data_IF_945747073206
#
_entry.id   IF_945747073206
#
_cell.length_a   1.000
_cell.length_b   1.000
_cell.length_c   1.000
_cell.angle_alpha   90.00
_cell.angle_beta   90.00
_cell.angle_gamma   90.00
#
_symmetry.space_group_name_H-M   'P 1'
#
loop_
_entity.id
_entity.type
_entity.pdbx_description
1 polymer ?
#
# COMPACT_ATOMS: atom_id res chain seq x y z
N UNK A 1 -26.43 -2.84 25.39
CA UNK A 1 -26.25 -2.74 23.39
C UNK A 1 -24.86 -1.46 23.76
N UNK A 2 -23.54 -1.98 24.00
CA UNK A 2 -22.26 -1.24 23.52
C UNK A 2 -22.31 -0.80 22.16
N UNK A 3 -22.32 0.09 21.31
CA UNK A 3 -21.87 0.49 19.69
C UNK A 3 -20.41 0.48 19.94
N UNK A 4 -20.15 -0.22 19.10
CA UNK A 4 -18.63 -0.27 18.35
C UNK A 4 -17.98 1.20 17.43
N UNK A 5 -18.45 2.07 18.04
CA UNK A 5 -17.74 3.14 17.07
C UNK A 5 -16.28 2.95 16.58
N UNK A 6 -16.00 1.69 15.81
CA UNK A 6 -15.07 1.37 15.48
C UNK A 6 -14.82 2.43 13.83
N UNK A 7 -14.12 3.47 13.90
CA UNK A 7 -13.97 3.74 12.84
C UNK A 7 -12.60 2.67 12.06
N UNK A 8 -12.78 1.47 11.89
CA UNK A 8 -12.02 0.67 11.09
C UNK A 8 -11.07 0.96 10.97
N UNK A 9 -10.10 0.33 10.92
CA UNK A 9 -8.27 0.57 10.47
C UNK A 9 -8.57 0.21 8.64
N UNK A 10 -9.35 -0.78 8.58
CA UNK A 10 -9.79 -1.20 7.24
C UNK A 10 -11.52 -1.11 6.48
N UNK A 11 -11.80 -0.74 5.33
CA UNK A 11 -12.99 -1.12 4.72
C UNK A 11 -13.27 -2.25 3.58
N UNK A 12 -14.23 -2.86 3.68
CA UNK A 12 -14.36 -3.76 2.54
C UNK A 12 -15.44 -3.15 1.15
N UNK A 13 -14.95 -2.68 0.48
CA UNK A 13 -15.83 -1.98 -0.52
C UNK A 13 -16.34 -2.82 -1.30
N UNK A 14 -15.84 -3.78 -1.58
CA UNK A 14 -16.68 -5.10 -2.51
C UNK A 14 -16.32 -6.63 -2.00
N UNK A 15 -17.08 -8.07 -1.97
CA UNK A 15 -16.77 -8.98 -1.81
C UNK A 15 -17.50 -9.19 -0.45
N UNK A 16 -17.37 -10.60 0.07
CA UNK A 16 -17.49 -11.10 1.26
C UNK A 16 -16.02 -11.63 1.66
N UNK A 17 -15.70 -11.67 2.82
CA UNK A 17 -13.99 -11.89 2.59
C UNK A 17 -14.87 -12.80 4.18
N UNK A 18 -13.60 -13.52 4.60
CA UNK A 18 -14.30 -14.30 6.07
C UNK A 18 -13.29 -13.56 7.16
N UNK A 19 -13.88 -13.84 7.92
CA UNK A 19 -13.55 -13.28 9.24
C UNK A 19 -11.80 -13.77 9.31
N UNK A 20 -11.33 -15.28 9.32
CA UNK A 20 -9.83 -15.17 8.90
C UNK A 20 -8.98 -14.60 8.07
N UNK A 21 -9.67 -14.23 7.01
CA UNK A 21 -8.90 -13.59 5.83
C UNK A 21 -8.73 -11.78 6.05
N UNK A 22 -10.10 -11.73 7.23
CA UNK A 22 -9.55 -9.92 7.53
C UNK A 22 -8.52 -10.22 8.89
N UNK A 23 -8.05 -10.96 9.45
CA UNK A 23 -7.48 -11.38 10.75
C UNK A 23 -5.98 -11.12 10.27
N UNK A 24 -5.86 -12.45 9.19
CA UNK A 24 -4.36 -12.38 8.43
C UNK A 24 -3.89 -10.82 7.31
N UNK A 25 -4.93 -10.40 6.81
CA UNK A 25 -4.43 -9.24 6.40
C UNK A 25 -3.93 -8.11 7.79
N UNK A 26 -5.06 -7.85 8.77
CA UNK A 26 -4.56 -6.82 9.93
C UNK A 26 -3.20 -7.71 10.60
N UNK A 27 -3.04 -8.65 10.72
CA UNK A 27 -1.61 -9.32 11.32
C UNK A 27 -0.71 -9.23 10.15
N UNK A 28 -0.38 -9.09 8.90
CA UNK A 28 0.17 -8.08 8.04
C UNK A 28 0.63 -6.73 8.23
N UNK A 29 -0.86 -6.30 8.20
CA UNK A 29 -0.19 -4.66 8.05
C UNK A 29 0.15 -3.93 9.42
N UNK A 30 -0.10 -5.24 10.93
CA UNK A 30 0.66 -4.24 11.93
C UNK A 30 1.83 -4.94 11.34
N UNK A 31 2.24 -5.72 10.90
CA UNK A 31 3.56 -6.24 10.90
C UNK A 31 4.56 -5.30 9.70
N UNK A 32 3.86 -4.87 9.16
CA UNK A 32 4.76 -4.05 8.01
C UNK A 32 4.97 -2.33 8.99
N UNK A 33 3.77 -1.72 9.64
CA UNK A 33 3.97 -0.59 10.27
C UNK A 33 4.93 -1.11 11.69
N UNK A 34 5.25 -2.22 11.74
CA UNK A 34 6.66 -2.14 12.74
C UNK A 34 8.07 -2.34 12.08
N UNK A 35 7.83 -2.03 10.65
CA UNK A 35 9.60 -2.28 10.04
C UNK A 35 9.45 -0.85 9.03
N UNK A 36 8.97 0.56 9.29
CA UNK A 36 9.09 1.21 8.32
C UNK A 36 10.47 2.07 8.94
N UNK A 37 10.92 1.90 10.07
CA UNK A 37 12.44 2.35 10.38
C UNK A 37 13.31 2.93 9.63
N UNK A 38 13.47 1.99 8.18
CA UNK A 38 14.33 2.75 7.23
C UNK A 38 14.06 2.95 6.18
N UNK A 39 14.11 3.98 6.07
CA UNK A 39 14.22 4.92 5.05
C UNK A 39 15.52 5.34 3.99
N UNK A 40 15.95 4.89 2.97
CA UNK A 40 17.31 5.28 2.35
C UNK A 40 16.68 6.52 1.59
N UNK A 41 17.95 7.63 1.25
CA UNK A 41 17.37 8.89 0.59
C UNK A 41 17.32 8.65 -0.71
N UNK A 42 15.98 9.84 -0.90
CA UNK A 42 15.30 9.77 -2.16
C UNK A 42 15.87 10.18 -2.95
N UNK A 43 16.63 9.92 -4.17
CA UNK A 43 17.15 10.10 -5.44
C UNK A 43 16.02 10.03 -6.29
N UNK A 44 15.50 9.17 -6.11
CA UNK A 44 13.95 8.43 -7.17
C UNK A 44 12.85 9.40 -7.72
N UNK A 45 12.89 10.63 -7.10
CA UNK A 45 11.80 11.03 -7.61
C UNK A 45 12.04 11.66 -9.57
N UNK A 46 13.73 11.88 -9.72
CA UNK A 46 14.29 12.39 -11.24
C UNK A 46 13.72 11.49 -12.36
N UNK A 47 13.83 10.20 -12.53
CA UNK A 47 13.92 9.12 -13.08
C UNK A 47 12.28 9.13 -13.57
N UNK A 48 11.25 9.25 -13.08
CA UNK A 48 10.09 8.74 -13.17
C UNK A 48 9.67 9.74 -14.29
N UNK A 49 9.99 11.34 -13.82
CA UNK A 49 9.24 12.62 -14.78
C UNK A 49 10.29 12.72 -16.16
N UNK A 50 11.23 12.42 -16.11
CA UNK A 50 11.59 12.22 -17.58
C UNK A 50 11.32 10.98 -18.09
N UNK A 51 10.86 10.03 -17.73
CA UNK A 51 10.19 8.68 -18.64
C UNK A 51 8.86 9.43 -19.07
N UNK A 52 8.27 10.28 -18.54
CA UNK A 52 6.54 10.80 -18.68
C UNK A 52 6.74 11.52 -19.60
N UNK A 53 7.76 12.52 -19.44
CA UNK A 53 8.23 13.53 -20.07
C UNK A 53 8.60 13.04 -22.15
N UNK A 54 9.12 11.83 -21.82
CA UNK A 54 9.52 11.11 -22.48
C UNK A 54 8.32 9.85 -23.60
N UNK A 55 7.53 10.24 -22.90
CA UNK A 55 6.42 8.82 -22.95
C UNK A 55 6.74 7.82 -23.06
N UNK A 56 8.15 7.21 -21.88
CA UNK A 56 8.21 5.68 -22.53
C UNK A 56 7.14 5.05 -21.69
N UNK A 57 6.93 3.69 -22.35
CA UNK A 57 6.24 2.39 -21.69
C UNK A 57 6.54 2.32 -20.52
N UNK A 58 5.91 2.04 -19.45
CA UNK A 58 5.94 1.53 -17.60
C UNK A 58 7.52 0.26 -18.02
N UNK A 59 8.01 0.53 -17.00
CA UNK A 59 9.44 -0.31 -16.96
C UNK A 59 8.28 -1.40 -15.92
N UNK A 60 8.20 -2.43 -16.79
CA UNK A 60 7.96 -3.93 -15.90
C UNK A 60 8.81 -4.04 -14.76
N UNK A 61 8.11 -4.91 -13.79
CA UNK A 61 9.66 -5.31 -12.63
C UNK A 61 8.94 -5.06 -11.34
N UNK A 62 9.35 -5.48 -10.12
CA UNK A 62 9.30 -5.09 -9.00
C UNK A 62 9.81 -3.53 -8.40
N UNK A 63 8.58 -3.34 -7.96
CA UNK A 63 8.18 -1.62 -7.23
C UNK A 63 7.99 -0.62 -8.08
N UNK A 64 7.38 -1.09 -9.92
CA UNK A 64 6.85 -0.56 -10.74
C UNK A 64 5.33 0.15 -10.32
N UNK A 65 4.75 -0.37 -9.29
CA UNK A 65 3.82 -0.04 -8.65
C UNK A 65 3.62 0.78 -7.29
N UNK A 66 4.44 1.13 -6.60
CA UNK A 66 5.13 1.55 -5.54
C UNK A 66 4.35 2.80 -5.44
N UNK A 67 4.24 3.79 -6.71
CA UNK A 67 3.35 4.82 -6.11
C UNK A 67 2.12 5.23 -6.98
N UNK A 68 1.76 4.03 -7.24
CA UNK A 68 0.18 4.00 -8.05
C UNK A 68 -0.94 3.98 -6.42
N UNK A 69 -0.47 3.50 -5.21
CA UNK A 69 -0.91 3.85 -3.88
C UNK A 69 -0.50 4.84 -3.47
N UNK A 70 -1.31 6.18 -3.74
CA UNK A 70 -1.32 7.54 -3.14
C UNK A 70 -3.02 7.57 -2.58
#
# INVERSE_FOLDING_TARGET
MLAVDGSGVLSVVSGNPTDEELAALTAVVVALQATEEAEEPDVRGRTWFRRAMLRLAPTPGPGSWRRSTR
#
